data_IF_763482896382
#
_entry.id   IF_763482896382
#
_cell.length_a   1.000
_cell.length_b   1.000
_cell.length_c   1.000
_cell.angle_alpha   90.00
_cell.angle_beta   90.00
_cell.angle_gamma   90.00
#
_symmetry.space_group_name_H-M   'P 1'
#
loop_
_entity.id
_entity.type
_entity.pdbx_description
1 polymer ?
#
# COMPACT_ATOMS: atom_id res chain seq x y z
N UNK A 1 -5.17 -3.53 1.85
CA UNK A 1 -4.53 -4.33 2.69
C UNK A 1 -4.33 -5.11 1.00
N UNK A 2 -5.10 -5.43 -0.03
CA UNK A 2 -4.79 -5.88 -1.36
C UNK A 2 -3.76 -4.94 -2.15
N UNK A 3 -3.69 -4.36 -2.04
CA UNK A 3 -2.77 -2.84 -2.59
C UNK A 3 -1.50 -3.03 -2.52
N UNK A 4 -1.34 -3.09 -1.06
CA UNK A 4 -0.02 -3.26 -1.32
C UNK A 4 0.99 -4.24 -1.39
N UNK A 5 -0.10 -5.55 -1.35
CA UNK A 5 1.16 -6.71 -1.70
C UNK A 5 0.94 -6.49 -3.62
N UNK A 6 0.05 -5.94 -3.77
CA UNK A 6 -0.04 -5.99 -5.46
C UNK A 6 0.56 -5.27 -6.33
N UNK A 7 1.20 -3.88 -4.94
CA UNK A 7 2.08 -3.03 -5.30
C UNK A 7 3.72 -3.52 -5.10
N UNK A 8 3.68 -4.30 -4.30
CA UNK A 8 5.19 -5.22 -4.02
C UNK A 8 5.49 -6.73 -5.25
N UNK A 9 4.17 -7.35 -5.58
CA UNK A 9 4.73 -8.19 -6.59
C UNK A 9 4.70 -7.15 -7.84
N UNK A 10 4.04 -6.37 -8.11
CA UNK A 10 4.01 -5.40 -8.93
C UNK A 10 5.78 -5.00 -9.48
N UNK A 11 6.15 -4.40 -8.54
CA UNK A 11 7.52 -3.85 -8.48
C UNK A 11 8.65 -4.96 -8.31
N UNK A 12 8.62 -6.56 -7.68
CA UNK A 12 8.97 -7.26 -7.61
C UNK A 12 9.35 -8.47 -8.87
N UNK A 13 8.28 -8.32 -9.77
CA UNK A 13 8.39 -8.97 -10.78
C UNK A 13 8.42 -7.68 -11.80
N UNK A 14 8.38 -6.68 -11.67
CA UNK A 14 9.22 -5.74 -13.01
C UNK A 14 10.53 -5.77 -12.81
N UNK A 15 11.08 -5.89 -11.65
CA UNK A 15 12.98 -5.97 -11.25
C UNK A 15 13.06 -7.37 -11.54
N UNK A 16 12.73 -8.48 -11.45
CA UNK A 16 12.75 -9.89 -12.20
C UNK A 16 12.93 -10.03 -13.39
N UNK A 17 13.23 -8.49 -14.72
CA UNK A 17 13.18 -9.00 -15.72
C UNK A 17 14.11 -8.76 -15.56
N UNK A 18 15.34 -8.07 -15.06
CA UNK A 18 16.73 -7.45 -14.79
C UNK A 18 17.67 -8.48 -14.56
N UNK A 19 17.26 -9.66 -13.66
CA UNK A 19 18.10 -10.81 -12.95
C UNK A 19 17.73 -12.08 -13.16
N UNK A 20 17.73 -12.10 -14.42
CA UNK A 20 17.46 -14.32 -15.13
C UNK A 20 19.05 -14.91 -14.16
N UNK A 21 18.51 -15.40 -13.43
CA UNK A 21 19.55 -16.54 -12.67
C UNK A 21 20.44 -17.34 -13.97
N UNK A 22 21.24 -18.10 -14.11
CA UNK A 22 21.91 -18.63 -15.19
C UNK A 22 21.19 -19.49 -16.02
N UNK A 23 20.09 -20.27 -15.34
CA UNK A 23 18.68 -21.16 -16.21
C UNK A 23 17.62 -20.60 -17.02
N UNK A 24 17.49 -19.35 -16.81
CA UNK A 24 16.76 -18.29 -17.66
C UNK A 24 15.19 -18.57 -17.44
N UNK A 25 14.54 -18.55 -15.88
CA UNK A 25 13.77 -18.68 -15.48
C UNK A 25 13.08 -18.11 -15.29
N UNK A 26 12.30 -16.69 -16.13
CA UNK A 26 11.37 -15.99 -14.95
C UNK A 26 10.58 -16.02 -14.12
N UNK A 27 10.75 -15.54 -13.13
CA UNK A 27 9.87 -15.91 -11.89
C UNK A 27 8.84 -15.87 -11.96
N UNK A 28 7.68 -16.94 -12.26
CA UNK A 28 6.49 -16.58 -12.01
C UNK A 28 5.80 -15.84 -10.95
N UNK A 29 4.90 -15.14 -11.23
CA UNK A 29 4.67 -14.41 -9.62
C UNK A 29 4.05 -15.34 -8.68
N UNK A 30 3.26 -16.14 -8.44
CA UNK A 30 2.96 -17.17 -8.00
C UNK A 30 3.67 -18.00 -7.16
N UNK A 31 5.05 -18.39 -7.79
CA UNK A 31 6.32 -18.65 -6.72
C UNK A 31 7.11 -17.98 -6.22
N UNK A 32 6.43 -16.38 -5.91
CA UNK A 32 7.32 -15.22 -5.02
C UNK A 32 6.20 -15.34 -4.07
N UNK A 33 4.97 -15.40 -4.32
CA UNK A 33 3.87 -15.05 -2.50
C UNK A 33 4.63 -15.31 -1.22
N UNK A 34 4.65 -16.79 -1.35
CA UNK A 34 5.54 -16.95 -0.16
C UNK A 34 6.19 -16.24 0.70
N UNK A 35 7.63 -15.51 -0.09
CA UNK A 35 8.67 -14.74 0.15
C UNK A 35 7.92 -13.59 0.50
N UNK A 36 6.81 -12.28 -0.68
CA UNK A 36 6.27 -11.35 -0.21
C UNK A 36 5.74 -11.43 1.00
N UNK A 37 4.63 -12.93 1.23
CA UNK A 37 3.94 -12.26 2.45
C UNK A 37 4.89 -12.65 3.71
N UNK A 38 5.76 -13.16 3.75
CA UNK A 38 6.63 -13.53 4.79
C UNK A 38 7.69 -11.90 4.69
N UNK A 39 7.76 -11.42 4.20
CA UNK A 39 8.47 -9.77 4.07
C UNK A 39 7.52 -8.66 4.24
N UNK A 40 5.91 -8.45 3.85
CA UNK A 40 4.89 -7.69 4.64
C UNK A 40 5.16 -8.22 6.13
N UNK A 41 5.02 -9.49 6.58
CA UNK A 41 4.80 -9.76 7.85
C UNK A 41 6.10 -9.46 8.50
N UNK A 42 7.27 -9.15 8.10
CA UNK A 42 8.30 -8.39 8.68
C UNK A 42 8.55 -7.01 8.44
N UNK A 43 7.54 -6.34 7.96
CA UNK A 43 7.74 -4.82 7.61
C UNK A 43 6.88 -4.21 8.61
N UNK A 44 7.61 -3.08 8.98
CA UNK A 44 7.34 -2.10 10.65
C UNK A 44 6.32 -1.30 9.69
N UNK A 45 4.41 -1.08 9.85
CA UNK A 45 3.82 -1.03 9.62
C UNK A 45 3.81 0.87 9.96
N UNK A 46 3.79 1.67 8.74
CA UNK A 46 3.87 3.40 9.62
C UNK A 46 2.70 3.45 10.74
N UNK A 47 1.65 3.14 10.51
CA UNK A 47 0.36 3.23 11.63
C UNK A 47 0.41 2.19 12.51
N UNK A 48 1.53 1.91 13.28
CA UNK A 48 1.45 0.67 14.05
C UNK A 48 2.56 0.73 14.87
N UNK A 49 3.62 0.78 13.94
CA UNK A 49 4.99 1.57 14.30
C UNK A 49 5.53 -0.01 15.08
N UNK A 50 4.92 -1.37 14.70
CA UNK A 50 5.59 -2.68 14.94
C UNK A 50 5.09 -3.58 13.66
N UNK A 51 5.60 -4.96 13.54
CA UNK A 51 5.33 -5.44 12.54
C UNK A 51 4.40 -6.95 12.77
N UNK A 52 3.56 -7.06 12.44
CA UNK A 52 2.51 -7.68 12.35
C UNK A 52 2.56 -9.03 13.08
N UNK A 53 3.96 -9.71 12.79
CA UNK A 53 3.70 -10.92 13.55
C UNK A 53 4.26 -10.49 15.00
N UNK A 54 4.94 -9.57 14.89
CA UNK A 54 4.85 -9.38 16.73
C UNK A 54 4.02 -8.74 17.01
N UNK A 55 2.97 -8.61 16.88
CA UNK A 55 1.47 -7.98 17.34
C UNK A 55 0.30 -9.53 17.29
N UNK A 56 0.43 -10.51 16.41
CA UNK A 56 -0.04 -11.48 16.59
C UNK A 56 0.69 -12.91 17.18
N UNK A 57 1.77 -12.76 17.49
CA UNK A 57 2.62 -14.06 18.00
C UNK A 57 3.66 -13.77 19.07
N UNK A 58 3.90 -12.37 18.98
CA UNK A 58 5.08 -12.04 20.22
C UNK A 58 6.38 -12.42 19.29
N UNK A 59 6.83 -12.59 17.95
CA UNK A 59 8.12 -12.57 17.98
C UNK A 59 7.89 -12.58 16.47
N UNK A 60 9.20 -12.29 15.75
CA UNK A 60 9.69 -12.11 14.29
C UNK A 60 10.62 -12.94 13.65
N UNK A 61 9.70 -14.07 12.93
CA UNK A 61 11.04 -15.31 12.29
C UNK A 61 12.09 -14.60 11.95
N UNK A 62 13.43 -15.65 12.31
CA UNK A 62 14.31 -15.31 11.90
C UNK A 62 14.62 -15.66 10.15
N UNK A 63 15.24 -14.72 9.49
CA UNK A 63 15.32 -14.70 7.95
C UNK A 63 16.58 -15.42 8.17
N UNK A 64 17.41 -16.01 7.04
CA UNK A 64 19.02 -16.36 6.89
C UNK A 64 19.54 -15.17 6.29
N UNK A 65 19.16 -14.27 6.04
CA UNK A 65 19.77 -12.95 5.68
C UNK A 65 19.77 -12.32 7.81
N UNK A 66 19.05 -12.22 8.60
CA UNK A 66 19.07 -12.03 9.82
C UNK A 66 20.42 -12.59 10.27
N UNK A 67 20.63 -13.91 10.23
CA UNK A 67 21.85 -14.60 10.70
C UNK A 67 23.20 -14.67 10.19
N UNK A 68 23.07 -14.16 9.11
CA UNK A 68 24.38 -13.67 8.22
C UNK A 68 24.89 -12.34 9.36
N UNK A 69 25.68 -12.66 10.22
CA UNK A 69 26.47 -11.89 11.30
C UNK A 69 27.46 -11.01 10.25
N UNK A 70 27.38 -9.46 10.41
CA UNK A 70 28.15 -8.94 9.86
C UNK A 70 29.00 -9.30 9.64
N UNK A 71 30.00 -9.59 10.75
CA UNK A 71 31.48 -10.02 11.06
C UNK A 71 31.62 -10.98 11.03
N UNK A 72 31.34 -11.99 10.10
CA UNK A 72 32.24 -13.14 9.46
C UNK A 72 32.98 -12.64 8.42
N UNK A 73 33.99 -13.12 8.70
CA UNK A 73 35.33 -13.38 7.41
C UNK A 73 34.61 -13.71 6.38
N UNK A 74 34.54 -13.34 4.78
CA UNK A 74 34.17 -13.59 3.80
C UNK A 74 34.33 -15.15 3.22
N UNK A 75 33.60 -15.67 3.91
CA UNK A 75 34.11 -17.21 3.68
C UNK A 75 34.00 -17.85 2.56
N UNK A 76 32.99 -17.26 1.80
CA UNK A 76 33.23 -17.23 0.20
C UNK A 76 32.49 -16.45 -0.54
N UNK A 77 33.01 -15.98 -1.71
CA UNK A 77 32.84 -15.20 -2.55
C UNK A 77 31.67 -14.95 -3.23
N UNK A 78 31.39 -16.31 -3.15
CA UNK A 78 29.65 -16.28 -3.92
C UNK A 78 28.77 -15.59 -2.86
N UNK A 79 28.92 -15.84 -1.43
CA UNK A 79 27.94 -15.17 -0.52
C UNK A 79 28.16 -13.84 -0.82
N UNK A 80 29.37 -12.97 -0.33
CA UNK A 80 29.71 -11.46 -0.62
C UNK A 80 28.80 -10.73 -2.04
N UNK A 81 29.08 -11.54 -3.41
CA UNK A 81 28.08 -10.74 -4.37
C UNK A 81 26.65 -11.59 -4.31
N UNK A 82 26.35 -12.25 -3.53
CA UNK A 82 24.48 -12.45 -3.51
C UNK A 82 24.47 -11.57 -2.66
N UNK A 83 25.23 -10.87 -1.65
CA UNK A 83 24.43 -10.10 -0.68
C UNK A 83 24.46 -8.58 -1.07
N UNK A 84 25.22 -8.48 -2.25
CA UNK A 84 25.13 -7.06 -2.48
C UNK A 84 24.21 -6.89 -3.63
N UNK A 85 24.15 -7.72 -4.23
CA UNK A 85 22.90 -8.11 -5.49
C UNK A 85 21.52 -7.51 -4.41
N UNK A 86 21.34 -8.61 -3.32
CA UNK A 86 20.15 -8.67 -2.64
C UNK A 86 19.98 -6.80 -2.00
N UNK A 87 21.09 -6.43 -1.57
CA UNK A 87 21.06 -5.10 -0.98
C UNK A 87 20.59 -3.92 -2.61
N UNK A 88 21.14 -4.28 -3.36
CA UNK A 88 20.75 -3.31 -4.70
C UNK A 88 19.50 -3.31 -5.18
N UNK A 89 19.10 -4.80 -5.22
CA UNK A 89 17.39 -5.10 -5.30
C UNK A 89 16.59 -4.00 -4.46
N UNK A 90 17.03 -3.98 -2.63
CA UNK A 90 16.17 -3.71 -2.05
C UNK A 90 15.88 -2.26 -2.60
N UNK A 91 17.14 -1.85 -2.17
CA UNK A 91 17.91 -0.14 -2.65
C UNK A 91 16.69 0.47 -3.57
N UNK A 92 16.97 -0.12 -5.51
CA UNK A 92 15.85 -0.12 -6.26
C UNK A 92 14.36 -0.36 -5.89
N UNK A 93 14.20 -1.12 -5.34
CA UNK A 93 12.59 -1.40 -5.09
C UNK A 93 11.94 -0.30 -3.77
N UNK A 94 12.83 0.36 -2.70
CA UNK A 94 12.58 1.01 -1.79
C UNK A 94 12.69 1.92 -2.51
N UNK A 95 13.21 2.97 -3.75
CA UNK A 95 13.19 3.84 -4.49
C UNK A 95 12.08 3.70 -5.47
N UNK A 96 11.65 3.04 -5.82
CA UNK A 96 10.80 2.82 -6.82
C UNK A 96 9.20 3.25 -5.87
N UNK A 97 9.23 2.49 -4.80
CA UNK A 97 7.86 2.48 -4.00
C UNK A 97 8.18 4.30 -3.41
N UNK A 98 8.81 4.91 -3.01
CA UNK A 98 8.79 6.22 -2.88
C UNK A 98 8.81 6.91 -3.74
N UNK A 99 9.29 7.32 -4.81
CA UNK A 99 8.57 7.51 -6.65
C UNK A 99 7.68 7.72 -6.27
N UNK A 100 6.87 6.36 -6.24
CA UNK A 100 5.22 6.20 -6.78
C UNK A 100 4.42 6.87 -5.67
N UNK A 101 4.74 6.77 -4.62
CA UNK A 101 4.02 7.21 -3.33
C UNK A 101 4.02 8.94 -3.85
N UNK A 102 5.35 9.44 -4.15
CA UNK A 102 5.61 11.23 -4.27
C UNK A 102 4.81 11.68 -5.46
N UNK A 103 4.51 10.57 -6.56
CA UNK A 103 3.78 11.07 -8.00
C UNK A 103 2.54 10.61 -7.32
N UNK A 104 1.86 10.07 -6.82
CA UNK A 104 0.46 10.00 -6.34
C UNK A 104 0.24 10.78 -5.50
N UNK A 105 0.96 11.62 -4.30
CA UNK A 105 0.34 12.37 -3.75
C UNK A 105 0.54 13.78 -4.31
N UNK A 106 1.62 14.33 -5.06
CA UNK A 106 1.61 15.33 -6.23
C UNK A 106 0.35 15.71 -6.97
N UNK A 107 0.12 14.05 -7.62
CA UNK A 107 -1.40 14.14 -8.31
C UNK A 107 -2.54 14.35 -7.52
N UNK A 108 -2.60 14.28 -6.31
CA UNK A 108 -3.58 14.40 -5.58
C UNK A 108 -3.63 15.59 -5.27
N UNK A 109 -2.92 16.38 -4.80
CA UNK A 109 -2.62 17.83 -4.11
C UNK A 109 -3.16 18.64 -5.41
N UNK A 110 -2.65 18.51 -6.50
CA UNK A 110 -2.87 18.92 -7.95
C UNK A 110 -4.15 18.92 -8.50
N UNK A 111 -4.66 18.30 -8.30
CA UNK A 111 -6.29 17.34 -9.02
C UNK A 111 -7.14 18.03 -7.90
N UNK A 112 -7.12 17.79 -6.15
CA UNK A 112 -8.13 17.76 -5.27
C UNK A 112 -8.31 19.09 -5.01
N UNK A 113 -9.66 19.86 -5.42
CA UNK A 113 -9.52 20.79 -4.43
C UNK A 113 -11.24 20.50 -4.15
N UNK A 114 -10.60 20.54 -2.71
CA UNK A 114 -11.81 20.63 -1.46
C UNK A 114 -13.01 21.56 -2.13
N UNK A 115 -13.74 21.34 -2.07
CA UNK A 115 -15.35 22.31 -2.41
C UNK A 115 -15.22 22.57 -0.94
N UNK A 116 -15.79 23.87 -1.44
CA UNK A 116 -16.43 24.71 0.16
C UNK A 116 -17.76 25.06 0.32
N UNK A 117 -18.48 24.03 1.14
CA UNK A 117 -19.70 23.99 1.21
C UNK A 117 -20.31 24.24 2.67
N UNK A 118 -21.65 25.68 2.05
CA UNK A 118 -22.07 26.18 3.44
C UNK A 118 -23.43 25.21 3.29
N UNK A 119 -23.90 25.73 5.21
CA UNK A 119 -24.90 25.27 5.31
C UNK A 119 -25.94 26.05 4.28
N UNK A 120 -27.20 25.26 4.31
CA UNK A 120 -28.30 25.88 3.16
C UNK A 120 -27.70 25.71 1.30
N UNK A 121 -26.71 25.32 1.13
CA UNK A 121 -25.89 24.92 -0.25
C UNK A 121 -26.94 24.11 -1.03
N UNK A 122 -27.53 23.96 -2.04
CA UNK A 122 -28.14 23.21 -2.63
C UNK A 122 -26.69 22.34 -3.70
N UNK A 123 -27.18 20.86 -3.47
CA UNK A 123 -25.90 20.18 -3.69
C UNK A 123 -26.53 18.47 -4.67
N UNK A 124 -26.02 18.54 -5.40
CA UNK A 124 -26.49 17.17 -6.21
C UNK A 124 -25.62 15.69 -5.74
N UNK A 125 -26.54 15.02 -5.68
CA UNK A 125 -26.08 13.39 -4.45
C UNK A 125 -25.27 12.36 -5.84
N UNK A 126 -24.03 11.84 -6.07
CA UNK A 126 -24.31 11.09 -7.11
C UNK A 126 -24.98 9.49 -7.09
N UNK A 127 -25.40 8.73 -7.71
CA UNK A 127 -26.39 8.24 -7.56
C UNK A 127 -25.57 6.23 -7.74
N UNK A 128 -24.37 6.59 -8.12
CA UNK A 128 -23.21 5.54 -8.27
C UNK A 128 -23.69 4.42 -6.96
N UNK A 129 -23.52 4.51 -5.98
CA UNK A 129 -23.97 4.00 -4.56
C UNK A 129 -25.34 4.13 -4.01
N UNK A 130 -26.29 4.23 -4.88
CA UNK A 130 -27.41 3.66 -4.52
C UNK A 130 -28.36 2.84 -5.21
N UNK A 131 -28.80 2.09 -4.20
CA UNK A 131 -29.70 0.96 -4.49
C UNK A 131 -30.85 1.47 -5.16
N UNK A 132 -30.68 1.20 -6.32
CA UNK A 132 -32.10 1.87 -7.09
C UNK A 132 -33.54 1.44 -6.99
N UNK A 133 -34.26 2.46 -6.49
CA UNK A 133 -35.72 1.72 -6.25
C UNK A 133 -36.81 2.22 -7.55
N UNK A 134 -36.14 2.78 -8.93
CA UNK A 134 -36.94 3.28 -9.91
C UNK A 134 -36.38 2.68 -11.47
N UNK A 135 -35.69 1.67 -11.02
CA UNK A 135 -35.35 0.97 -12.49
C UNK A 135 -33.78 0.57 -12.76
N UNK A 136 -33.38 -0.16 -13.70
CA UNK A 136 -31.93 -0.05 -14.31
C UNK A 136 -31.42 0.83 -14.18
N UNK A 137 -30.29 0.45 -13.60
CA UNK A 137 -29.21 1.36 -13.22
C UNK A 137 -28.88 2.12 -14.73
N UNK A 138 -29.07 1.86 -15.92
CA UNK A 138 -28.08 2.18 -16.66
C UNK A 138 -29.04 3.61 -17.35
N UNK A 139 -30.55 3.32 -17.13
CA UNK A 139 -31.29 4.54 -17.65
C UNK A 139 -31.21 5.41 -16.50
N UNK A 140 -31.03 5.61 -14.79
CA UNK A 140 -31.26 6.10 -14.38
C UNK A 140 -30.15 7.38 -14.52
N UNK A 141 -30.61 8.98 -13.82
CA UNK A 141 -29.51 9.85 -14.08
C UNK A 141 -28.45 9.95 -12.80
N UNK A 142 -27.28 10.18 -13.23
CA UNK A 142 -25.75 10.00 -12.61
C UNK A 142 -26.37 10.84 -11.69
N UNK A 143 -26.55 11.76 -11.33
CA UNK A 143 -26.96 12.67 -10.12
C UNK A 143 -28.85 12.62 -9.41
N UNK A 144 -28.92 12.61 -8.20
CA UNK A 144 -30.21 12.56 -7.71
C UNK A 144 -30.11 14.22 -7.07
N UNK A 145 -31.49 14.72 -7.33
CA UNK A 145 -31.81 15.82 -6.34
C UNK A 145 -30.90 16.97 -6.30
N UNK A 146 -31.45 18.78 -6.18
CA UNK A 146 -30.80 19.46 -5.56
C UNK A 146 -31.43 19.15 -3.80
N UNK A 147 -30.30 18.79 -3.20
CA UNK A 147 -30.73 18.58 -1.89
C UNK A 147 -29.99 19.17 -0.85
N UNK A 148 -30.55 19.76 0.22
CA UNK A 148 -29.87 21.19 0.89
C UNK A 148 -29.33 20.16 1.96
N UNK A 149 -27.65 21.13 2.46
CA UNK A 149 -26.89 20.93 3.39
C UNK A 149 -27.97 21.42 4.62
N UNK A 150 -27.74 20.64 5.49
CA UNK A 150 -28.07 20.91 7.05
C UNK A 150 -27.18 20.93 8.28
N UNK A 151 -25.85 20.34 8.40
CA UNK A 151 -24.93 20.34 8.74
C UNK A 151 -23.94 19.43 8.06
N UNK A 152 -22.52 20.16 8.43
CA UNK A 152 -21.43 19.40 8.11
C UNK A 152 -20.33 19.24 9.07
N UNK A 153 -20.11 17.37 8.67
CA UNK A 153 -19.13 17.06 9.91
C UNK A 153 -17.57 17.15 9.31
N UNK A 154 -16.63 17.73 9.67
CA UNK A 154 -16.14 17.92 9.36
C UNK A 154 -14.90 16.78 10.21
N UNK A 155 -14.14 15.68 9.05
CA UNK A 155 -13.72 14.64 9.44
C UNK A 155 -12.71 14.77 10.08
N UNK A 156 -12.16 15.53 10.01
CA UNK A 156 -10.63 16.27 10.54
C UNK A 156 -10.61 16.84 12.42
N UNK A 157 -11.64 16.93 12.66
CA UNK A 157 -12.11 17.50 13.90
C UNK A 157 -12.32 16.22 14.94
N UNK A 158 -12.80 14.65 14.57
CA UNK A 158 -12.91 13.78 14.80
C UNK A 158 -12.05 13.09 16.11
N UNK A 159 -11.84 14.02 16.46
CA UNK A 159 -10.74 13.32 17.96
C UNK A 159 -11.72 12.78 18.77
N UNK A 160 -11.76 11.51 18.87
CA UNK A 160 -13.00 11.20 20.03
C UNK A 160 -12.65 11.19 21.89
N UNK A 161 -12.94 12.32 21.83
CA UNK A 161 -13.13 13.02 23.33
C UNK A 161 -14.43 12.54 23.51
N UNK A 162 -14.11 10.84 23.85
CA UNK A 162 -15.20 10.78 24.85
C UNK A 162 -14.98 11.06 26.49
N UNK A 163 -16.32 12.23 26.48
CA UNK A 163 -16.74 12.63 27.45
C UNK A 163 -17.58 11.28 28.02
N UNK A 164 -16.37 10.50 29.23
CA UNK A 164 -16.89 9.28 30.17
C UNK A 164 -17.34 10.70 31.65
N UNK A 165 -18.99 10.66 31.79
CA UNK A 165 -19.67 10.73 32.22
C UNK A 165 -19.33 9.67 33.28
#
# INVERSE_FOLDING_TARGET
MIQTLEDMIRKFCAYGLEFKDSDGFTHDWCTLIPALELAYKKSIHSSIGKTPTMLEKGLNPRLPYDTLKKDLVDIHPTEHSFKIMLEKARHHANKCMQDSFKYAKERWDKIHKRPDFKIGDLVLVSTLNFNSIRGPKKLEDSFAGPFMIKHYMDLMLCNWSSQVN
#
